data_IF_452417113402
#
_entry.id   IF_452417113402
#
_cell.length_a   1.000
_cell.length_b   1.000
_cell.length_c   1.000
_cell.angle_alpha   90.00
_cell.angle_beta   90.00
_cell.angle_gamma   90.00
#
_symmetry.space_group_name_H-M   'P 1'
#
loop_
_entity.id
_entity.type
_entity.pdbx_description
1 polymer ?
#
# COMPACT_ATOMS: atom_id res chain seq x y z
N UNK A 1 16.02 14.47 -13.55
CA UNK A 1 17.02 13.86 -12.63
C UNK A 1 16.48 14.64 -11.60
N UNK A 2 16.67 13.35 -10.54
CA UNK A 2 16.94 13.81 -8.52
C UNK A 2 17.79 14.50 -8.25
N UNK A 3 17.90 15.11 -7.65
CA UNK A 3 19.21 15.32 -7.26
C UNK A 3 19.82 15.17 -5.55
N UNK A 4 20.72 15.31 -4.62
CA UNK A 4 20.82 14.78 -3.00
C UNK A 4 19.54 16.05 -2.45
N UNK A 5 19.33 16.94 -2.56
CA UNK A 5 18.24 17.81 -2.26
C UNK A 5 16.79 17.43 -2.36
N UNK A 6 16.65 17.10 -3.16
CA UNK A 6 15.63 16.12 -3.43
C UNK A 6 15.43 14.80 -3.14
N UNK A 7 16.63 14.21 -2.62
CA UNK A 7 16.30 13.07 -1.67
C UNK A 7 16.01 13.04 -0.31
N UNK A 8 16.95 14.08 0.13
CA UNK A 8 16.75 14.38 1.24
C UNK A 8 15.07 15.37 2.15
N UNK A 9 15.13 16.06 0.88
CA UNK A 9 13.10 16.36 1.40
C UNK A 9 13.00 14.89 1.45
N UNK A 10 12.49 14.51 0.05
CA UNK A 10 12.05 12.89 0.36
C UNK A 10 11.80 12.32 1.54
N UNK A 11 13.57 12.23 2.37
CA UNK A 11 13.15 11.77 3.62
C UNK A 11 12.50 12.48 4.50
N UNK A 12 12.51 13.44 4.79
CA UNK A 12 12.18 14.01 5.47
C UNK A 12 10.21 14.08 5.71
N UNK A 13 10.14 14.43 4.34
CA UNK A 13 8.77 13.99 4.19
C UNK A 13 7.78 12.63 4.40
N UNK A 14 9.06 11.74 4.19
CA UNK A 14 8.55 10.13 4.84
C UNK A 14 8.50 10.06 6.07
N UNK A 15 9.79 10.38 7.06
CA UNK A 15 9.66 10.43 8.36
C UNK A 15 8.18 11.63 9.16
N UNK A 16 8.16 12.34 8.65
CA UNK A 16 6.75 13.15 8.75
C UNK A 16 6.09 13.98 7.80
N UNK A 17 5.29 13.65 6.98
CA UNK A 17 4.47 13.95 5.33
C UNK A 17 4.02 15.35 6.16
N UNK A 18 3.80 16.10 7.55
CA UNK A 18 3.07 16.84 8.01
C UNK A 18 3.88 18.01 8.15
N UNK A 19 5.74 17.54 8.40
CA UNK A 19 6.34 18.61 8.59
C UNK A 19 6.23 19.36 7.75
N UNK A 20 6.23 21.23 8.32
CA UNK A 20 5.99 22.28 7.82
C UNK A 20 7.14 22.44 6.75
N UNK A 21 7.13 23.38 6.03
CA UNK A 21 8.51 23.32 4.85
C UNK A 21 9.51 24.07 5.56
N UNK A 22 9.03 25.09 6.56
CA UNK A 22 10.23 25.82 7.51
C UNK A 22 10.60 25.05 8.22
N UNK A 23 10.54 23.97 8.65
CA UNK A 23 11.23 22.68 9.89
C UNK A 23 12.10 22.31 8.45
N UNK A 24 11.44 21.54 7.75
CA UNK A 24 12.42 21.12 6.41
C UNK A 24 13.82 22.00 6.23
N UNK A 25 13.53 23.29 6.35
CA UNK A 25 14.21 24.17 5.30
C UNK A 25 15.42 24.07 6.58
N UNK A 26 15.24 24.64 7.44
CA UNK A 26 16.23 24.73 9.07
C UNK A 26 17.32 23.46 9.15
N UNK A 27 16.43 22.52 8.23
CA UNK A 27 17.35 21.39 8.85
C UNK A 27 18.11 21.15 7.65
N UNK A 28 17.80 21.07 6.56
CA UNK A 28 18.20 21.16 5.46
C UNK A 28 19.37 22.18 4.85
N UNK A 29 18.99 23.19 5.89
CA UNK A 29 19.83 24.41 6.23
C UNK A 29 19.46 25.23 4.25
N UNK A 30 18.64 25.24 3.96
CA UNK A 30 17.67 25.35 2.71
C UNK A 30 17.00 26.29 2.58
N UNK A 31 16.32 27.50 1.98
CA UNK A 31 15.73 28.41 1.93
C UNK A 31 14.13 27.74 1.77
N UNK A 32 13.42 27.90 2.78
CA UNK A 32 12.14 27.97 2.57
C UNK A 32 11.32 27.34 1.13
N UNK A 33 11.94 28.95 0.63
CA UNK A 33 10.99 29.03 -1.36
C UNK A 33 11.56 27.52 -2.00
N UNK A 34 12.92 27.58 -1.61
CA UNK A 34 13.25 25.98 -2.44
C UNK A 34 12.71 24.83 -2.03
N UNK A 35 12.35 24.58 -0.97
CA UNK A 35 11.93 23.24 -0.41
C UNK A 35 10.24 23.31 -0.77
N UNK A 36 9.88 24.68 -0.88
CA UNK A 36 8.42 24.81 -1.37
C UNK A 36 8.20 24.32 -3.21
N UNK A 37 9.09 24.79 -3.88
CA UNK A 37 9.41 24.50 -5.49
C UNK A 37 10.32 23.19 -5.35
N UNK A 38 11.06 22.87 -4.61
CA UNK A 38 10.77 21.36 -4.93
C UNK A 38 9.92 20.38 -4.84
N UNK A 39 9.63 20.32 -3.77
CA UNK A 39 8.29 19.47 -3.72
C UNK A 39 7.13 19.66 -4.47
N UNK A 40 6.76 20.96 -5.01
CA UNK A 40 5.91 21.20 -6.11
C UNK A 40 6.52 20.06 -7.61
N UNK A 41 7.82 20.42 -7.40
CA UNK A 41 7.89 19.84 -8.76
C UNK A 41 8.33 18.31 -8.73
N UNK A 42 8.43 17.49 -7.40
CA UNK A 42 8.37 16.58 -6.75
C UNK A 42 6.93 15.57 -7.26
N UNK A 43 5.83 16.21 -6.77
CA UNK A 43 4.17 16.01 -7.28
C UNK A 43 4.20 16.22 -8.76
N UNK A 44 4.52 17.52 -9.27
CA UNK A 44 4.60 17.49 -10.89
C UNK A 44 4.93 16.54 -11.57
N UNK A 45 5.89 16.08 -10.96
CA UNK A 45 6.57 14.69 -11.49
C UNK A 45 6.16 13.31 -11.47
N UNK A 46 5.55 13.23 -10.42
CA UNK A 46 4.68 12.01 -10.00
C UNK A 46 5.84 11.29 -9.47
N UNK A 47 6.67 12.07 -8.52
CA UNK A 47 7.47 11.17 -7.69
C UNK A 47 6.54 11.25 -6.63
N UNK A 48 6.53 11.91 -5.76
CA UNK A 48 5.54 12.12 -5.33
C UNK A 48 3.96 12.02 -5.53
N UNK A 49 3.34 10.59 -4.98
CA UNK A 49 1.96 10.04 -5.72
C UNK A 49 0.88 10.79 -4.83
N UNK A 50 1.15 10.61 -3.66
CA UNK A 50 0.03 10.80 -2.64
C UNK A 50 0.62 11.42 -1.25
N UNK A 51 -0.47 11.60 0.00
CA UNK A 51 -0.47 11.98 1.16
C UNK A 51 -0.75 11.17 1.76
N UNK A 52 -0.49 10.27 2.67
CA UNK A 52 -1.09 9.42 3.17
C UNK A 52 -0.72 8.92 4.59
N UNK A 53 -1.94 8.77 5.67
CA UNK A 53 -1.49 8.13 7.04
C UNK A 53 -1.32 6.60 6.60
N UNK A 54 -0.20 5.94 7.68
CA UNK A 54 -0.35 4.77 7.93
C UNK A 54 -0.94 4.22 9.61
N UNK A 55 -1.63 3.21 9.24
CA UNK A 55 -3.02 3.46 10.04
C UNK A 55 -2.41 2.36 10.97
N UNK A 56 -2.74 2.34 12.39
CA UNK A 56 -2.40 0.54 12.78
C UNK A 56 -4.12 -0.18 12.99
N UNK A 57 -3.87 -1.54 12.26
CA UNK A 57 -5.35 -2.05 11.76
C UNK A 57 -6.06 -2.54 13.18
N UNK A 58 -5.26 -2.91 13.89
CA UNK A 58 -5.64 -3.28 15.23
C UNK A 58 -6.36 -2.72 15.64
N UNK A 59 -6.14 -1.07 15.88
CA UNK A 59 -7.13 -0.02 16.43
C UNK A 59 -8.18 0.74 15.84
N UNK A 60 -8.43 -0.13 14.61
CA UNK A 60 -9.62 0.78 13.79
C UNK A 60 -10.12 -0.56 13.91
N UNK A 61 -10.10 -2.29 14.30
CA UNK A 61 -10.66 -2.90 14.37
C UNK A 61 -10.96 -4.34 13.84
N UNK A 62 -9.70 -4.41 13.38
CA UNK A 62 -8.91 -5.31 12.14
C UNK A 62 -7.88 -6.52 12.61
N UNK A 63 -7.71 -6.87 13.62
CA UNK A 63 -7.06 -7.66 14.45
C UNK A 63 -6.19 -8.41 13.64
N UNK A 64 -6.91 -8.75 12.48
CA UNK A 64 -6.27 -9.65 11.47
C UNK A 64 -5.70 -9.07 10.12
N UNK A 65 -4.44 -9.16 9.71
CA UNK A 65 -4.06 -8.74 8.19
C UNK A 65 -3.20 -9.91 7.69
N UNK A 66 -3.39 -9.95 7.03
CA UNK A 66 -3.15 -11.16 5.60
C UNK A 66 -2.10 -11.00 4.30
N UNK A 67 -1.49 -11.69 3.74
CA UNK A 67 -1.19 -11.58 2.27
C UNK A 67 -1.69 -12.59 1.20
N UNK A 68 -2.79 -12.24 0.72
CA UNK A 68 -3.19 -13.29 0.03
C UNK A 68 -2.79 -13.49 -1.79
N UNK A 69 -1.83 -14.03 -1.52
CA UNK A 69 -1.07 -14.78 -3.40
C UNK A 69 -2.84 -15.23 -4.11
N UNK A 70 -3.25 -15.01 -5.38
CA UNK A 70 -4.48 -15.39 -5.87
C UNK A 70 -3.75 -16.08 -7.32
N UNK A 71 -4.48 -17.17 -7.88
CA UNK A 71 -3.94 -17.76 -8.92
C UNK A 71 -5.46 -17.69 -9.54
N UNK A 72 -5.67 -17.08 -10.77
CA UNK A 72 -6.67 -17.22 -11.78
C UNK A 72 -6.15 -17.62 -13.00
N UNK A 73 -6.89 -17.96 -14.04
CA UNK A 73 -6.63 -18.74 -15.22
C UNK A 73 -6.62 -17.24 -16.11
N UNK A 74 -5.95 -17.39 -16.86
CA UNK A 74 -5.39 -16.03 -17.69
C UNK A 74 -6.85 -15.07 -18.05
N UNK A 75 -7.78 -15.74 -18.76
CA UNK A 75 -8.69 -14.99 -19.28
C UNK A 75 -9.31 -13.97 -18.56
N UNK A 76 -9.26 -14.65 -16.91
CA UNK A 76 -10.14 -13.86 -15.77
C UNK A 76 -9.46 -12.91 -14.76
N UNK A 77 -8.18 -12.79 -15.15
CA UNK A 77 -7.17 -11.99 -14.50
C UNK A 77 -7.44 -10.80 -14.07
N UNK A 78 -8.60 -9.87 -15.28
CA UNK A 78 -8.76 -8.37 -15.05
C UNK A 78 -9.75 -8.09 -14.38
N UNK A 79 -10.91 -9.36 -14.64
CA UNK A 79 -11.85 -9.19 -14.02
C UNK A 79 -11.66 -9.86 -12.63
N UNK A 80 -11.23 -10.48 -11.89
CA UNK A 80 -10.97 -11.17 -10.79
C UNK A 80 -9.84 -9.70 -10.18
N UNK A 81 -8.98 -9.26 -10.34
CA UNK A 81 -8.13 -7.84 -10.13
C UNK A 81 -9.21 -6.86 -9.81
N UNK A 82 -9.92 -6.66 -11.35
CA UNK A 82 -10.69 -5.62 -10.96
C UNK A 82 -11.87 -5.45 -9.58
N UNK A 83 -12.61 -6.80 -9.99
CA UNK A 83 -13.49 -7.09 -8.40
C UNK A 83 -13.04 -7.27 -7.07
N UNK A 84 -11.48 -7.43 -7.04
CA UNK A 84 -10.43 -7.67 -6.26
C UNK A 84 -10.51 -5.93 -5.09
N UNK A 85 -10.67 -4.95 -6.52
CA UNK A 85 -10.37 -3.63 -5.89
C UNK A 85 -11.23 -2.94 -5.36
N UNK A 86 -12.64 -3.45 -5.64
CA UNK A 86 -13.83 -2.93 -5.09
C UNK A 86 -14.27 -3.75 -3.52
N UNK A 87 -13.67 -4.44 -2.81
CA UNK A 87 -13.77 -4.49 -1.33
C UNK A 87 -13.24 -3.35 -0.48
N UNK A 88 -13.62 -3.13 -0.12
CA UNK A 88 -13.25 -2.40 1.33
C UNK A 88 -11.87 -2.47 2.48
N UNK A 89 -12.31 -3.99 2.81
CA UNK A 89 -11.08 -4.35 3.37
C UNK A 89 -9.92 -4.82 2.56
N UNK A 90 -9.79 -4.76 1.57
CA UNK A 90 -8.90 -5.07 0.49
C UNK A 90 -8.22 -3.98 0.88
N UNK A 91 -6.76 -3.76 0.75
CA UNK A 91 -5.79 -2.63 1.06
C UNK A 91 -5.04 -2.42 -0.29
N UNK A 92 -4.70 -3.67 -0.45
CA UNK A 92 -3.84 -3.77 -1.73
C UNK A 92 -4.31 -5.00 -2.98
N UNK A 93 -4.25 -4.38 -4.34
CA UNK A 93 -3.61 -5.39 -4.98
C UNK A 93 -2.92 -5.03 -6.43
N UNK A 94 -2.23 -6.23 -6.38
CA UNK A 94 -1.16 -5.93 -7.53
C UNK A 94 -1.16 -7.35 -8.30
N UNK A 95 -0.59 -6.60 -9.38
CA UNK A 95 -0.33 -8.01 -10.44
C UNK A 95 1.04 -8.22 -9.95
N UNK A 96 1.64 -9.79 -10.12
CA UNK A 96 2.85 -9.92 -9.88
C UNK A 96 3.14 -11.18 -10.82
N UNK A 97 4.82 -11.42 -10.78
CA UNK A 97 5.37 -12.48 -11.27
C UNK A 97 5.94 -13.63 -10.03
N UNK A 98 5.77 -14.90 -10.40
CA UNK A 98 6.32 -15.78 -9.72
C UNK A 98 5.53 -16.84 -9.41
N UNK A 99 5.04 -16.95 -8.09
CA UNK A 99 4.15 -18.13 -7.43
C UNK A 99 2.37 -17.59 -8.18
N UNK A 100 2.55 -16.32 -7.67
CA UNK A 100 1.31 -16.18 -7.36
C UNK A 100 0.97 -15.16 -8.51
N UNK A 101 -0.29 -15.43 -9.75
CA UNK A 101 -0.15 -13.98 -10.46
C UNK A 101 -1.10 -12.31 -10.33
N UNK A 102 -1.81 -12.69 -8.89
CA UNK A 102 -2.49 -11.70 -7.92
C UNK A 102 -1.79 -11.90 -6.30
N UNK A 103 -1.43 -10.36 -5.63
CA UNK A 103 -0.99 -10.59 -4.34
C UNK A 103 -2.01 -9.30 -3.95
N UNK A 104 -2.14 -9.62 -2.77
CA UNK A 104 -3.33 -8.31 -2.11
C UNK A 104 -2.75 -8.45 -1.09
N UNK A 105 -3.08 -7.44 -0.07
CA UNK A 105 -3.65 -7.22 1.44
C UNK A 105 -4.73 -7.11 2.05
N UNK A 106 -5.35 -7.85 2.57
CA UNK A 106 -6.59 -8.39 2.82
C UNK A 106 -6.87 -7.97 4.51
N UNK A 107 -7.66 -7.34 5.17
CA UNK A 107 -7.92 -7.31 6.51
C UNK A 107 -9.00 -7.67 6.97
N UNK A 108 -8.66 -8.23 8.07
CA UNK A 108 -10.39 -8.62 9.12
C UNK A 108 -9.99 -9.13 10.36
N UNK A 109 -11.58 -8.90 10.93
CA UNK A 109 -11.43 -8.66 12.66
C UNK A 109 -10.94 -9.68 12.97
N UNK A 110 -10.98 -11.32 12.63
CA UNK A 110 -10.42 -12.58 13.37
C UNK A 110 -10.19 -13.03 12.28
N UNK A 111 -9.20 -14.15 12.45
CA UNK A 111 -8.50 -15.16 11.26
C UNK A 111 -9.73 -15.78 10.72
N UNK A 112 -10.82 -16.47 11.58
CA UNK A 112 -11.88 -17.26 11.37
C UNK A 112 -12.34 -16.03 10.01
N UNK A 113 -12.93 -15.22 10.36
CA UNK A 113 -13.41 -14.19 9.67
C UNK A 113 -13.11 -13.88 8.51
N UNK A 114 -11.60 -13.46 8.57
CA UNK A 114 -10.80 -13.22 7.02
C UNK A 114 -11.03 -14.47 6.34
N UNK A 115 -10.76 -15.76 6.58
CA UNK A 115 -10.44 -17.04 5.90
C UNK A 115 -12.18 -17.24 4.93
N UNK A 116 -13.19 -17.50 6.04
CA UNK A 116 -14.48 -16.89 5.09
C UNK A 116 -14.51 -16.10 4.36
N UNK A 117 -14.29 -14.77 4.37
CA UNK A 117 -14.36 -13.51 3.41
C UNK A 117 -13.77 -14.33 2.35
N UNK A 118 -12.74 -14.99 2.40
CA UNK A 118 -11.27 -15.58 1.21
C UNK A 118 -12.05 -16.75 0.35
N UNK A 119 -12.52 -17.80 1.54
CA UNK A 119 -13.28 -18.75 0.72
C UNK A 119 -14.88 -18.31 0.10
N UNK A 120 -15.40 -17.48 0.37
CA UNK A 120 -16.90 -17.17 0.28
C UNK A 120 -17.06 -16.25 -0.96
N UNK A 121 -15.71 -15.52 -1.06
CA UNK A 121 -16.02 -13.78 -1.64
C UNK A 121 -15.16 -13.89 -2.60
N UNK A 122 -14.11 -14.66 -2.73
CA UNK A 122 -12.92 -14.64 -3.27
C UNK A 122 -12.81 -15.96 -4.40
N UNK A 123 -12.62 -17.15 -3.67
CA UNK A 123 -12.84 -18.30 -4.22
C UNK A 123 -13.55 -18.82 -5.08
N UNK A 124 -14.99 -18.38 -4.90
CA UNK A 124 -16.25 -18.35 -5.27
C UNK A 124 -16.19 -17.77 -6.78
N UNK A 125 -15.13 -16.56 -6.86
CA UNK A 125 -15.23 -15.86 -8.36
C UNK A 125 -14.82 -17.00 -9.40
N UNK A 126 -15.30 -16.49 -10.70
CA UNK A 126 -14.68 -17.29 -11.58
C UNK A 126 -13.83 -16.99 -12.20
N UNK A 127 -12.99 -18.07 -11.87
CA UNK A 127 -11.58 -18.30 -13.11
C UNK A 127 -10.44 -17.85 -11.35
N UNK A 128 -10.61 -17.52 -10.45
CA UNK A 128 -9.87 -17.78 -9.54
C UNK A 128 -9.75 -20.07 -9.56
N UNK A 129 -8.55 -20.15 -8.96
CA UNK A 129 -8.00 -21.54 -9.36
C UNK A 129 -7.49 -21.63 -7.55
N UNK A 130 -6.77 -21.12 -7.02
CA UNK A 130 -6.30 -21.53 -5.82
C UNK A 130 -5.99 -19.77 -4.92
N UNK A 131 -5.87 -20.14 -3.69
CA UNK A 131 -5.52 -18.51 -2.93
C UNK A 131 -4.88 -19.50 -2.08
N UNK A 132 -3.88 -18.66 -1.37
CA UNK A 132 -2.28 -18.72 -0.54
C UNK A 132 -2.34 -17.95 0.50
N UNK A 133 -3.26 -17.45 1.44
CA UNK A 133 -3.22 -16.65 2.54
C UNK A 133 -2.05 -16.64 3.50
N UNK A 134 -1.36 -15.57 3.53
CA UNK A 134 -0.42 -15.76 5.20
C UNK A 134 -0.20 -14.69 5.75
N UNK A 135 -1.19 -15.07 7.25
CA UNK A 135 -1.20 -13.89 8.04
C UNK A 135 -0.30 -13.47 8.43
N UNK A 136 -0.11 -12.39 9.06
CA UNK A 136 1.04 -11.44 9.51
C UNK A 136 0.91 -11.19 10.85
N UNK A 137 1.90 -11.63 10.89
CA UNK A 137 1.72 -12.12 12.82
C UNK A 137 2.17 -10.44 13.70
N UNK A 138 3.30 -10.18 13.08
CA UNK A 138 4.14 -8.89 13.35
C UNK A 138 4.87 -8.16 11.91
N UNK A 139 4.50 -7.16 11.90
CA UNK A 139 5.39 -6.25 10.72
C UNK A 139 6.54 -5.51 11.51
N UNK A 140 7.91 -5.92 11.00
CA UNK A 140 9.20 -6.02 12.05
C UNK A 140 9.68 -4.69 11.26
N UNK A 141 9.32 -3.76 10.08
CA UNK A 141 9.33 -2.39 9.50
C UNK A 141 8.68 -2.13 8.70
N UNK A 142 7.97 -1.17 8.51
CA UNK A 142 7.51 -0.48 7.46
C UNK A 142 7.71 1.09 7.51
N UNK A 143 8.22 1.09 6.33
CA UNK A 143 8.62 2.68 5.87
C UNK A 143 8.39 3.20 4.63
#
# INVERSE_FOLDING_TARGET
MLDVLDFDIIKELRSNARAPYLDIAKRLKTPESTIRHRVKQLEDKGVITKYSVQLDPGKLGYGTVAYVGIDVVPEQFLNVAKKLTEFENVKMVAATSGDHMIMTEIWGEKVAELRQFISERIEKMQGVTRTCPAIIMEKLKES
#
